data_IF_800104196963
#
_entry.id   IF_800104196963
#
_cell.length_a   1.000
_cell.length_b   1.000
_cell.length_c   1.000
_cell.angle_alpha   90.00
_cell.angle_beta   90.00
_cell.angle_gamma   90.00
#
_symmetry.space_group_name_H-M   'P 1'
#
loop_
_entity.id
_entity.type
_entity.pdbx_description
1 polymer ?
#
# COMPACT_ATOMS: atom_id res chain seq x y z
N UNK A 1 -11.15 -26.97 12.82
CA UNK A 1 -11.29 -25.88 13.44
C UNK A 1 -10.49 -23.84 13.06
N UNK A 2 -9.92 -24.27 12.73
CA UNK A 2 -8.98 -23.28 12.04
C UNK A 2 -9.11 -22.79 10.60
N UNK A 3 -10.05 -23.00 9.76
CA UNK A 3 -10.42 -22.57 8.56
C UNK A 3 -12.08 -21.21 8.93
N UNK A 4 -12.41 -21.75 9.83
CA UNK A 4 -13.72 -20.72 9.81
C UNK A 4 -13.18 -19.61 10.68
N UNK A 5 -12.59 -19.72 12.09
CA UNK A 5 -12.09 -18.65 12.29
C UNK A 5 -11.38 -17.77 10.98
N UNK A 6 -10.13 -18.11 10.54
CA UNK A 6 -9.86 -17.44 8.98
C UNK A 6 -10.81 -16.92 7.93
N UNK A 7 -12.23 -17.81 7.90
CA UNK A 7 -12.61 -16.51 6.92
C UNK A 7 -13.44 -15.72 7.79
N UNK A 8 -13.78 -16.09 9.09
CA UNK A 8 -14.28 -14.86 10.01
C UNK A 8 -13.40 -13.81 10.02
N UNK A 9 -12.05 -13.55 10.28
CA UNK A 9 -10.96 -12.68 10.53
C UNK A 9 -10.74 -12.38 8.91
N UNK A 10 -11.14 -13.04 8.02
CA UNK A 10 -10.85 -12.23 6.45
C UNK A 10 -12.01 -11.66 6.17
N UNK A 11 -13.48 -12.09 6.50
CA UNK A 11 -14.93 -11.36 6.65
C UNK A 11 -14.84 -10.18 7.06
N UNK A 12 -14.20 -9.63 8.18
CA UNK A 12 -14.03 -9.06 9.17
C UNK A 12 -13.00 -7.55 8.42
N UNK A 13 -11.85 -8.33 7.83
CA UNK A 13 -11.10 -7.49 7.40
C UNK A 13 -11.84 -6.87 6.34
N UNK A 14 -12.74 -7.65 5.60
CA UNK A 14 -13.06 -6.96 4.16
C UNK A 14 -14.32 -5.79 4.61
N UNK A 15 -15.13 -6.15 5.75
CA UNK A 15 -16.14 -5.02 5.91
C UNK A 15 -15.55 -3.62 6.82
N UNK A 16 -14.31 -4.23 7.50
CA UNK A 16 -13.96 -3.03 8.05
C UNK A 16 -12.91 -2.14 6.26
N UNK A 17 -12.38 -2.73 5.90
CA UNK A 17 -11.99 -2.27 4.20
C UNK A 17 -13.03 -1.13 3.80
N UNK A 18 -14.09 -2.03 3.19
CA UNK A 18 -15.23 -1.77 2.95
C UNK A 18 -15.66 -0.36 3.55
N UNK A 19 -16.01 0.09 4.68
CA UNK A 19 -16.41 0.64 5.92
C UNK A 19 -15.12 1.81 5.51
N UNK A 20 -14.29 1.68 5.71
CA UNK A 20 -12.91 2.51 5.49
C UNK A 20 -13.07 3.49 3.84
N UNK A 21 -13.28 2.83 2.73
CA UNK A 21 -13.09 3.45 1.45
C UNK A 21 -14.58 4.34 1.57
N UNK A 22 -16.17 3.68 2.43
CA UNK A 22 -16.74 4.22 2.41
C UNK A 22 -16.66 5.72 3.16
N UNK A 23 -16.27 5.73 4.25
CA UNK A 23 -15.98 7.04 4.95
C UNK A 23 -14.66 8.28 4.42
N UNK A 24 -13.87 7.53 3.31
CA UNK A 24 -13.09 8.31 2.54
C UNK A 24 -13.90 8.73 1.52
N UNK A 25 -14.78 8.21 0.82
CA UNK A 25 -15.49 8.40 -0.31
C UNK A 25 -16.98 9.94 0.21
N UNK A 26 -17.49 9.77 1.26
CA UNK A 26 -18.06 10.59 2.29
C UNK A 26 -17.68 12.03 2.51
N UNK A 27 -16.43 12.15 2.29
CA UNK A 27 -14.97 13.09 2.57
C UNK A 27 -15.33 13.40 4.12
N UNK A 28 -15.61 12.23 5.39
CA UNK A 28 -15.36 12.27 6.50
C UNK A 28 -13.80 12.23 6.98
N UNK A 29 -13.23 12.10 5.98
CA UNK A 29 -11.44 11.82 6.37
C UNK A 29 -10.72 13.20 5.84
N UNK A 30 -12.04 14.05 4.93
CA UNK A 30 -10.82 14.98 4.71
C UNK A 30 -9.79 16.15 5.58
N UNK A 31 -10.20 16.10 6.96
CA UNK A 31 -9.13 16.25 7.47
C UNK A 31 -7.80 16.10 7.38
N UNK A 32 -8.02 14.67 7.43
CA UNK A 32 -6.84 13.56 7.37
C UNK A 32 -5.80 13.08 6.02
N UNK A 33 -6.87 13.72 5.01
CA UNK A 33 -6.54 13.38 3.27
C UNK A 33 -4.98 13.59 2.88
N UNK A 34 -4.36 14.68 4.20
CA UNK A 34 -2.89 15.05 3.50
C UNK A 34 -2.02 14.17 4.24
N UNK A 35 -2.36 13.46 5.66
CA UNK A 35 -1.59 12.97 6.78
C UNK A 35 -2.07 11.25 5.81
N UNK A 36 -2.80 10.87 5.35
CA UNK A 36 -3.41 9.51 4.53
C UNK A 36 -2.25 9.28 3.09
N UNK A 37 -2.41 10.60 2.24
CA UNK A 37 -1.24 10.81 1.49
C UNK A 37 0.26 10.76 1.85
N UNK A 38 0.83 11.43 2.48
CA UNK A 38 2.21 11.34 3.13
C UNK A 38 2.65 9.70 4.22
N UNK A 39 1.85 9.20 4.41
CA UNK A 39 1.85 7.49 4.91
C UNK A 39 1.75 6.50 3.91
N UNK A 40 0.81 6.87 2.99
CA UNK A 40 0.86 5.88 1.60
C UNK A 40 2.10 6.46 0.94
N UNK A 41 2.01 7.52 0.27
CA UNK A 41 3.77 7.46 -0.01
C UNK A 41 4.96 6.96 0.26
N UNK A 42 4.77 7.36 1.81
CA UNK A 42 6.43 6.71 2.41
C UNK A 42 6.11 5.14 2.33
N UNK A 43 5.16 4.58 2.55
CA UNK A 43 4.68 2.77 2.64
C UNK A 43 4.96 2.38 0.91
N UNK A 44 4.43 3.32 0.19
CA UNK A 44 4.86 2.96 -1.31
C UNK A 44 6.72 3.19 -1.69
N UNK A 45 7.00 4.12 -1.00
CA UNK A 45 8.59 5.04 -1.07
C UNK A 45 9.51 3.62 -0.61
N UNK A 46 9.59 2.78 0.60
CA UNK A 46 9.83 2.03 1.07
C UNK A 46 9.43 0.42 0.46
N UNK A 47 8.78 0.50 0.20
CA UNK A 47 8.21 -0.88 -0.39
C UNK A 47 9.07 -0.54 -2.14
N UNK A 48 9.24 0.34 -2.65
CA UNK A 48 10.42 0.64 -3.76
C UNK A 48 11.38 0.16 -3.71
N UNK A 49 11.94 1.06 -2.26
CA UNK A 49 13.26 0.90 -2.13
C UNK A 49 13.60 -0.69 -1.69
N UNK A 50 13.02 -0.98 -0.93
CA UNK A 50 13.32 -2.77 -0.57
C UNK A 50 13.09 -3.41 -2.21
N UNK A 51 12.29 -2.97 -3.15
CA UNK A 51 12.76 -3.98 -4.19
C UNK A 51 14.02 -3.22 -4.95
N UNK A 52 14.30 -2.01 -5.02
CA UNK A 52 15.63 -1.96 -5.64
C UNK A 52 16.77 -2.92 -4.73
N UNK A 53 16.74 -2.92 -3.59
CA UNK A 53 17.25 -3.68 -2.50
C UNK A 53 17.83 -4.92 -3.35
N UNK A 54 16.17 -5.86 -3.60
CA UNK A 54 16.72 -6.77 -3.46
C UNK A 54 17.51 -7.09 -4.83
N UNK A 55 17.31 -6.19 -5.51
CA UNK A 55 18.01 -5.92 -7.00
C UNK A 55 19.26 -5.64 -6.76
N UNK A 56 20.13 -4.85 -5.80
CA UNK A 56 21.67 -4.66 -5.52
C UNK A 56 21.81 -6.22 -5.19
N UNK A 57 21.94 -6.84 -4.15
CA UNK A 57 21.61 -8.25 -3.90
C UNK A 57 21.45 -9.36 -4.68
N UNK A 58 20.27 -9.37 -5.43
CA UNK A 58 20.01 -10.90 -6.16
C UNK A 58 20.15 -10.17 -7.79
N UNK A 59 20.99 -9.74 -8.56
CA UNK A 59 21.61 -8.60 -8.99
C UNK A 59 21.39 -9.82 -10.71
N UNK A 60 20.95 -10.88 -10.75
CA UNK A 60 20.51 -11.82 -12.04
C UNK A 60 18.86 -11.58 -12.22
N UNK A 61 18.08 -11.00 -11.34
CA UNK A 61 16.74 -11.33 -11.12
C UNK A 61 16.02 -9.34 -11.67
N UNK A 62 16.11 -8.96 -12.99
CA UNK A 62 15.57 -7.73 -13.72
C UNK A 62 14.23 -7.66 -13.25
N UNK A 63 13.22 -8.69 -12.90
CA UNK A 63 12.23 -8.85 -12.78
C UNK A 63 11.84 -7.79 -11.45
N UNK A 64 12.87 -7.63 -10.84
CA UNK A 64 12.26 -6.60 -9.37
C UNK A 64 12.62 -4.92 -9.94
N UNK A 65 13.26 -4.88 -11.01
CA UNK A 65 13.24 -3.57 -11.39
C UNK A 65 11.54 -2.91 -11.81
N UNK A 66 11.04 -3.46 -12.13
CA UNK A 66 9.60 -3.03 -12.64
C UNK A 66 8.84 -2.57 -11.53
N UNK A 67 8.71 -3.87 -10.17
CA UNK A 67 7.65 -3.48 -9.36
C UNK A 67 8.27 -1.97 -8.60
N UNK A 68 9.22 -2.70 -8.35
CA UNK A 68 10.45 -1.34 -7.46
C UNK A 68 10.67 0.46 -8.04
N UNK A 69 10.65 0.56 -9.42
CA UNK A 69 10.38 1.63 -10.06
C UNK A 69 9.10 1.77 -10.00
N UNK A 70 7.65 0.98 -10.12
CA UNK A 70 6.12 1.45 -10.02
C UNK A 70 6.25 2.20 -8.50
N UNK A 71 6.75 1.21 -7.84
CA UNK A 71 6.20 1.78 -6.54
C UNK A 71 6.68 3.36 -5.89
N UNK A 72 8.16 3.35 -6.58
CA UNK A 72 8.72 4.56 -6.17
C UNK A 72 8.08 5.99 -6.76
N UNK A 73 7.77 5.54 -8.16
CA UNK A 73 6.82 6.28 -9.16
C UNK A 73 5.63 6.67 -8.69
N UNK A 74 4.72 5.56 -8.26
CA UNK A 74 3.54 6.07 -7.40
C UNK A 74 3.47 6.35 -5.95
N UNK A 75 4.15 5.92 -5.40
CA UNK A 75 4.70 6.98 -4.01
C UNK A 75 4.90 8.56 -4.20
N UNK A 76 5.81 8.91 -5.13
CA UNK A 76 6.12 10.44 -5.41
C UNK A 76 4.70 10.68 -6.33
N UNK A 77 3.84 10.52 -7.14
CA UNK A 77 2.55 10.85 -7.73
C UNK A 77 1.78 10.73 -6.33
N UNK A 78 2.12 10.58 -5.18
CA UNK A 78 1.17 10.39 -4.08
C UNK A 78 1.39 11.18 -3.51
N UNK A 79 2.73 11.79 -3.11
CA UNK A 79 3.38 13.04 -2.74
C UNK A 79 2.61 13.99 -3.25
N UNK A 80 3.04 14.23 -4.30
CA UNK A 80 2.77 15.26 -5.30
C UNK A 80 1.29 15.87 -5.52
N UNK A 81 0.42 15.08 -5.39
CA UNK A 81 -0.80 14.75 -5.31
C UNK A 81 -1.90 15.50 -4.49
#
# INVERSE_FOLDING_TARGET
MSNRLNSALWGLLLLALGGLVLLYNFGLLDAYKLMAAYSVSVVLALVGVAFLVLIVFRQERWMFVLPGVSFLTLGAVVYLS
#
